data_IF_716292509350
#
_entry.id   IF_716292509350
#
_cell.length_a   1.000
_cell.length_b   1.000
_cell.length_c   1.000
_cell.angle_alpha   90.00
_cell.angle_beta   90.00
_cell.angle_gamma   90.00
#
_symmetry.space_group_name_H-M   'P 1'
#
loop_
_entity.id
_entity.type
_entity.pdbx_description
1 polymer ?
#
# COMPACT_ATOMS: atom_id res chain seq x y z
N UNK A 1 26.11 7.52 10.67
CA UNK A 1 25.74 6.39 9.87
C UNK A 1 25.54 6.61 8.55
N UNK A 2 26.63 6.76 7.85
CA UNK A 2 26.75 7.22 6.78
C UNK A 2 25.69 6.57 5.22
N UNK A 3 24.24 7.08 4.54
CA UNK A 3 23.50 6.55 3.80
C UNK A 3 24.88 6.29 2.75
N UNK A 4 24.92 4.98 2.46
CA UNK A 4 25.25 4.21 1.05
C UNK A 4 24.01 4.38 0.72
N UNK A 5 24.32 5.18 -0.41
CA UNK A 5 23.18 4.86 -1.50
C UNK A 5 23.37 3.87 -2.26
N UNK A 6 22.23 2.66 -2.31
CA UNK A 6 21.82 1.35 -2.80
C UNK A 6 21.69 1.68 -4.64
N UNK A 7 23.16 1.73 -4.84
CA UNK A 7 22.55 2.13 -6.24
C UNK A 7 22.71 0.92 -7.35
N UNK A 8 21.91 0.72 -7.81
CA UNK A 8 21.17 -0.74 -8.21
C UNK A 8 22.15 -0.74 -10.20
N UNK A 9 22.99 -1.91 -9.81
CA UNK A 9 23.10 -2.19 -11.33
C UNK A 9 22.16 -2.70 -12.36
N UNK A 10 22.55 -2.37 -13.46
CA UNK A 10 21.41 -3.13 -14.15
C UNK A 10 21.74 -2.72 -15.86
N UNK A 11 21.57 -3.67 -16.90
CA UNK A 11 21.38 -3.53 -18.32
C UNK A 11 20.82 -2.90 -19.27
N UNK A 12 19.64 -2.10 -18.20
CA UNK A 12 18.82 -1.45 -19.25
C UNK A 12 19.13 -0.79 -20.50
N UNK A 13 20.01 -0.10 -20.29
CA UNK A 13 20.57 0.91 -21.26
C UNK A 13 21.07 0.30 -22.44
N UNK A 14 21.63 -0.71 -22.03
CA UNK A 14 22.59 -1.76 -23.26
C UNK A 14 21.40 -2.53 -24.30
N UNK A 15 20.73 -3.05 -23.61
CA UNK A 15 19.63 -3.92 -23.63
C UNK A 15 17.91 -3.35 -24.73
N UNK A 16 17.92 -1.39 -24.21
CA UNK A 16 16.74 -0.52 -24.98
C UNK A 16 17.96 -0.42 -26.39
N UNK A 17 19.39 -0.10 -26.26
CA UNK A 17 20.18 -0.19 -27.29
C UNK A 17 20.38 -0.83 -28.60
N UNK A 18 20.50 -2.91 -28.01
CA UNK A 18 20.23 -3.81 -28.77
C UNK A 18 19.60 -4.19 -29.42
N UNK A 19 18.29 -3.52 -28.56
CA UNK A 19 16.68 -3.61 -29.22
C UNK A 19 16.55 -2.38 -29.91
N UNK A 20 17.60 -1.01 -30.68
CA UNK A 20 17.27 0.22 -31.41
C UNK A 20 16.26 0.54 -30.38
N UNK A 21 15.91 0.39 -29.73
CA UNK A 21 15.06 1.38 -29.14
C UNK A 21 15.12 2.80 -28.37
N UNK A 22 14.49 4.01 -28.09
CA UNK A 22 14.50 4.96 -27.77
C UNK A 22 14.04 5.08 -25.98
N UNK A 23 14.58 5.79 -25.50
CA UNK A 23 13.84 5.97 -24.02
C UNK A 23 12.56 6.27 -23.94
N UNK A 24 11.96 6.81 -25.00
CA UNK A 24 10.70 7.03 -24.83
C UNK A 24 9.71 6.12 -25.31
N UNK A 25 9.94 5.52 -26.44
CA UNK A 25 9.83 3.60 -26.85
C UNK A 25 9.48 2.80 -25.60
N UNK A 26 10.30 2.89 -24.93
CA UNK A 26 10.56 2.27 -23.87
C UNK A 26 9.59 3.00 -22.65
N UNK A 27 9.65 3.93 -22.19
CA UNK A 27 8.82 4.60 -21.41
C UNK A 27 6.94 4.28 -21.87
N UNK A 28 6.91 4.41 -23.21
CA UNK A 28 5.52 4.11 -23.72
C UNK A 28 4.85 3.17 -23.60
N UNK A 29 5.80 2.33 -23.87
CA UNK A 29 5.28 0.51 -23.75
C UNK A 29 5.34 -0.14 -22.18
N UNK A 30 6.01 0.81 -20.99
CA UNK A 30 5.63 0.55 -19.76
C UNK A 30 4.67 1.29 -18.83
N UNK A 31 3.92 2.13 -20.10
CA UNK A 31 2.91 3.03 -18.79
C UNK A 31 3.96 4.35 -18.18
N UNK A 32 5.36 4.67 -18.07
CA UNK A 32 6.01 5.52 -17.35
C UNK A 32 6.70 6.85 -18.29
N UNK A 33 6.89 7.23 -17.18
CA UNK A 33 7.58 8.81 -17.98
C UNK A 33 9.11 8.74 -18.48
N UNK A 34 9.60 8.80 -19.66
CA UNK A 34 10.89 8.70 -19.92
C UNK A 34 12.11 9.19 -18.74
N UNK A 35 11.73 10.14 -18.03
CA UNK A 35 12.62 10.15 -16.99
C UNK A 35 12.62 9.16 -16.04
N UNK A 36 11.53 8.45 -15.69
CA UNK A 36 11.52 7.12 -14.91
C UNK A 36 12.39 6.22 -15.65
N UNK A 37 13.04 5.92 -16.89
CA UNK A 37 13.92 5.11 -17.83
C UNK A 37 15.30 5.69 -17.47
N UNK A 38 15.15 7.25 -17.79
CA UNK A 38 16.13 7.76 -17.17
C UNK A 38 16.86 7.71 -16.00
N UNK A 39 15.99 7.34 -15.08
CA UNK A 39 16.58 7.32 -13.69
C UNK A 39 16.93 5.67 -13.19
N UNK A 40 15.87 4.70 -13.43
CA UNK A 40 16.51 3.34 -14.20
C UNK A 40 17.72 3.40 -14.55
N UNK A 41 18.02 3.88 -15.66
CA UNK A 41 19.36 3.43 -16.64
C UNK A 41 20.14 3.97 -15.52
N UNK A 42 20.32 4.75 -14.83
CA UNK A 42 21.28 5.76 -14.06
C UNK A 42 21.53 4.94 -12.66
N UNK A 43 20.37 3.29 -12.32
CA UNK A 43 20.20 3.07 -11.24
C UNK A 43 19.91 3.77 -10.33
N UNK A 44 19.69 4.87 -10.11
CA UNK A 44 18.80 5.90 -9.38
C UNK A 44 18.03 5.67 -8.34
N UNK A 45 17.11 4.45 -9.18
CA UNK A 45 15.47 4.00 -8.73
C UNK A 45 15.72 2.07 -8.92
N UNK A 46 14.78 1.63 -7.91
CA UNK A 46 14.62 0.71 -8.22
C UNK A 46 13.08 0.36 -8.87
N UNK A 47 12.62 -0.22 -9.94
CA UNK A 47 11.77 -0.38 -10.31
C UNK A 47 10.72 -1.08 -9.24
N UNK A 48 9.15 -0.62 -9.19
CA UNK A 48 8.30 -2.25 -9.29
C UNK A 48 8.47 -3.02 -9.59
N UNK A 49 7.66 -4.04 -8.64
CA UNK A 49 7.66 -5.78 -9.84
C UNK A 49 6.74 -5.84 -10.67
N UNK A 50 6.13 -4.54 -11.10
CA UNK A 50 5.16 -5.07 -12.29
C UNK A 50 6.15 -3.94 -13.37
N UNK A 51 6.71 -2.70 -13.63
CA UNK A 51 7.87 -2.20 -13.83
C UNK A 51 8.86 -3.24 -14.62
N UNK A 52 9.02 -4.12 -13.75
CA UNK A 52 10.16 -5.12 -13.50
C UNK A 52 9.94 -6.72 -14.52
N UNK A 53 9.36 -6.70 -14.02
CA UNK A 53 8.31 -7.60 -14.82
C UNK A 53 7.96 -7.14 -16.24
N UNK A 54 7.36 -6.38 -16.66
CA UNK A 54 7.53 -5.50 -18.54
C UNK A 54 8.27 -5.45 -18.79
N UNK A 55 9.71 -5.27 -17.88
CA UNK A 55 10.85 -4.65 -18.43
C UNK A 55 11.56 -6.48 -18.88
N UNK A 56 11.41 -7.24 -18.00
CA UNK A 56 12.04 -8.50 -18.78
C UNK A 56 10.60 -9.18 -19.82
N UNK A 57 9.68 -8.80 -19.79
CA UNK A 57 8.66 -8.89 -21.02
C UNK A 57 9.45 -8.51 -22.30
N UNK A 58 9.41 -6.83 -22.06
CA UNK A 58 10.39 -6.26 -23.10
C UNK A 58 11.46 -6.79 -23.47
N UNK A 59 12.44 -7.12 -22.68
CA UNK A 59 13.50 -6.89 -23.45
C UNK A 59 13.38 -8.86 -23.59
N UNK A 60 13.09 -9.49 -23.63
CA UNK A 60 12.52 -11.03 -23.47
C UNK A 60 14.05 -11.47 -22.78
N UNK A 61 14.31 -10.98 -21.64
CA UNK A 61 15.56 -11.42 -20.95
C UNK A 61 15.06 -11.33 -19.09
N UNK A 62 15.73 -12.62 -18.83
CA UNK A 62 15.24 -12.64 -17.03
C UNK A 62 15.78 -11.84 -16.41
N UNK A 63 14.95 -11.53 -15.13
CA UNK A 63 15.06 -10.33 -14.15
C UNK A 63 16.63 -10.24 -13.53
N UNK A 64 17.26 -10.87 -13.32
CA UNK A 64 18.71 -11.28 -12.63
C UNK A 64 19.78 -10.61 -14.49
N UNK A 65 19.37 -10.89 -15.24
CA UNK A 65 20.14 -10.19 -16.70
C UNK A 65 20.30 -9.09 -16.81
N UNK A 66 19.21 -8.28 -16.54
CA UNK A 66 18.86 -6.75 -16.48
C UNK A 66 18.74 -6.14 -15.31
N UNK A 67 18.72 -6.89 -14.00
CA UNK A 67 19.27 -6.44 -12.47
C UNK A 67 20.25 -7.41 -11.62
N UNK A 68 20.87 -6.47 -11.76
CA UNK A 68 22.44 -6.82 -10.84
C UNK A 68 22.74 -6.64 -9.77
N UNK A 69 21.77 -7.62 -8.88
CA UNK A 69 22.09 -7.06 -6.88
C UNK A 69 23.32 -7.64 -6.77
N UNK A 70 23.91 -6.80 -6.41
CA UNK A 70 25.28 -6.84 -5.73
C UNK A 70 25.13 -7.78 -3.91
N UNK A 71 24.92 -9.42 -4.29
CA UNK A 71 25.45 -10.04 -3.10
C UNK A 71 25.07 -9.80 -1.93
N UNK A 72 24.13 -9.29 -1.01
CA UNK A 72 23.70 -8.85 0.18
C UNK A 72 22.82 -10.38 0.25
N UNK A 73 21.86 -10.44 -0.76
CA UNK A 73 21.05 -11.28 -0.96
C UNK A 73 21.45 -12.65 -0.91
N UNK A 74 22.46 -13.17 -1.23
CA UNK A 74 23.40 -14.35 -1.00
C UNK A 74 23.48 -14.81 0.03
N UNK A 75 24.38 -13.35 1.28
CA UNK A 75 24.28 -13.79 2.71
C UNK A 75 23.38 -13.82 3.09
N UNK A 76 22.12 -13.47 3.29
CA UNK A 76 21.06 -13.24 3.78
C UNK A 76 20.26 -14.86 3.80
N UNK A 77 20.23 -15.33 2.26
CA UNK A 77 20.01 -16.56 1.91
C UNK A 77 20.68 -17.76 2.63
N UNK A 78 21.81 -17.26 2.73
CA UNK A 78 22.59 -18.67 3.47
C UNK A 78 22.23 -18.76 4.81
N UNK A 79 22.22 -17.44 5.33
CA UNK A 79 21.98 -17.31 6.97
C UNK A 79 20.41 -17.82 7.14
N UNK A 80 20.01 -17.61 5.96
CA UNK A 80 18.77 -18.30 6.48
C UNK A 80 18.47 -19.91 5.95
N UNK A 81 18.99 -20.28 4.93
CA UNK A 81 19.47 -21.99 4.67
C UNK A 81 20.13 -23.07 5.64
N UNK A 82 21.42 -21.84 6.45
CA UNK A 82 21.38 -22.72 7.45
C UNK A 82 21.15 -22.52 9.07
N UNK A 83 19.79 -21.51 8.99
CA UNK A 83 18.72 -22.06 10.05
C UNK A 83 18.05 -22.89 9.59
N UNK A 84 17.32 -22.84 8.56
CA UNK A 84 16.42 -23.65 8.20
C UNK A 84 16.60 -25.37 8.05
N UNK A 85 18.27 -25.53 7.70
CA UNK A 85 18.35 -27.13 7.43
C UNK A 85 19.42 -28.09 8.29
N UNK A 86 18.24 -27.60 9.55
CA UNK A 86 18.06 -28.13 10.57
C UNK A 86 16.96 -29.75 10.45
N UNK A 87 16.35 -29.60 9.60
CA UNK A 87 15.65 -30.79 9.42
C UNK A 87 15.62 -31.24 7.95
N UNK A 88 15.65 -32.12 7.77
CA UNK A 88 15.99 -33.49 6.77
C UNK A 88 15.18 -33.14 5.45
N UNK A 89 15.52 -32.64 4.21
CA UNK A 89 15.70 -34.05 3.34
C UNK A 89 16.63 -33.35 2.05
N UNK A 90 17.60 -33.75 1.50
CA UNK A 90 18.19 -33.37 0.42
C UNK A 90 17.02 -33.47 -1.16
N UNK A 91 17.00 -32.59 -1.77
CA UNK A 91 16.38 -32.78 -2.79
C UNK A 91 17.96 -32.22 -3.99
N UNK A 92 18.42 -32.78 -5.11
CA UNK A 92 19.40 -31.73 -5.76
C UNK A 92 18.21 -31.02 -6.12
N UNK A 93 18.16 -29.88 -5.67
CA UNK A 93 17.62 -28.38 -7.30
C UNK A 93 18.71 -28.12 -8.01
N UNK A 94 18.84 -28.61 -8.84
CA UNK A 94 18.70 -27.91 -9.98
C UNK A 94 18.03 -26.97 -10.11
N UNK A 95 18.41 -25.68 -10.03
CA UNK A 95 17.95 -24.66 -10.45
C UNK A 95 17.37 -24.12 -11.80
N UNK A 96 16.70 -24.59 -12.02
CA UNK A 96 16.45 -23.92 -13.58
C UNK A 96 15.73 -22.70 -13.86
N UNK A 97 16.17 -21.96 -14.68
CA UNK A 97 15.85 -20.24 -14.84
C UNK A 97 14.30 -20.39 -15.02
N UNK A 98 13.86 -19.50 -13.93
CA UNK A 98 12.39 -19.00 -14.03
C UNK A 98 11.84 -18.58 -15.83
N UNK A 99 11.29 -19.28 -16.33
CA UNK A 99 10.68 -19.13 -17.58
C UNK A 99 9.59 -18.82 -17.96
N UNK A 100 9.17 -17.64 -17.56
CA UNK A 100 7.30 -17.92 -17.33
C UNK A 100 6.24 -18.32 -17.92
N UNK A 101 6.54 -18.58 -19.66
CA UNK A 101 5.95 -18.57 -20.56
C UNK A 101 5.69 -20.11 -21.73
N UNK A 102 6.22 -21.53 -21.18
CA UNK A 102 6.38 -22.39 -21.75
C UNK A 102 4.62 -23.44 -21.52
N UNK A 103 3.33 -22.44 -22.11
CA UNK A 103 2.64 -22.89 -22.58
C UNK A 103 1.58 -21.95 -22.07
N UNK A 104 1.07 -21.51 -23.58
CA UNK A 104 0.04 -20.10 -24.11
C UNK A 104 -1.40 -20.69 -23.22
N UNK A 105 -1.74 -19.71 -22.23
CA UNK A 105 -3.25 -19.31 -22.01
C UNK A 105 -2.97 -17.74 -22.31
N UNK A 106 -3.26 -17.27 -23.22
CA UNK A 106 -3.32 -15.58 -23.33
C UNK A 106 -3.72 -14.77 -22.02
N UNK A 107 -2.57 -13.78 -21.21
CA UNK A 107 -2.89 -13.78 -20.13
C UNK A 107 -4.35 -13.01 -20.58
N UNK A 108 -4.87 -12.04 -21.56
CA UNK A 108 -6.16 -11.41 -21.66
C UNK A 108 -6.99 -12.25 -21.68
N UNK A 109 -7.01 -13.92 -22.24
CA UNK A 109 -8.22 -14.45 -22.32
C UNK A 109 -8.54 -15.03 -20.88
N UNK A 110 -7.53 -15.21 -20.08
CA UNK A 110 -7.76 -15.33 -18.45
C UNK A 110 -8.47 -14.72 -17.90
N UNK A 111 -8.14 -13.28 -18.18
CA UNK A 111 -8.33 -12.06 -17.95
C UNK A 111 -9.86 -11.88 -18.22
N UNK A 112 -10.00 -11.87 -19.13
CA UNK A 112 -11.30 -11.58 -19.70
C UNK A 112 -12.41 -12.60 -19.25
N UNK A 113 -12.33 -13.93 -19.06
CA UNK A 113 -13.03 -14.71 -18.12
C UNK A 113 -12.90 -14.49 -16.57
N UNK A 114 -11.85 -13.85 -16.42
CA UNK A 114 -11.80 -13.43 -15.10
C UNK A 114 -12.48 -12.23 -14.25
N UNK A 115 -12.46 -10.82 -15.48
CA UNK A 115 -13.70 -9.59 -15.29
C UNK A 115 -14.59 -10.26 -15.39
N UNK A 116 -14.96 -10.96 -16.18
CA UNK A 116 -16.92 -11.64 -16.36
C UNK A 116 -17.05 -11.64 -15.09
N UNK A 117 -16.67 -12.64 -14.37
CA UNK A 117 -16.90 -13.49 -13.30
C UNK A 117 -16.83 -12.85 -12.04
N UNK A 118 -15.58 -11.72 -12.02
CA UNK A 118 -15.35 -10.74 -10.82
C UNK A 118 -16.13 -9.10 -10.24
N UNK A 119 -16.83 -9.75 -9.65
CA UNK A 119 -17.35 -8.61 -9.23
C UNK A 119 -16.60 -7.65 -8.23
N UNK A 120 -16.03 -6.47 -8.88
CA UNK A 120 -15.79 -5.30 -8.25
C UNK A 120 -14.53 -5.22 -7.39
N UNK A 121 -12.84 -5.51 -8.41
CA UNK A 121 -11.90 -5.01 -7.55
C UNK A 121 -12.34 -3.52 -6.69
N UNK A 122 -12.17 -2.83 -5.53
CA UNK A 122 -12.21 -1.53 -4.89
C UNK A 122 -11.42 -0.85 -5.51
N UNK A 123 -10.99 0.35 -5.79
CA UNK A 123 -9.56 1.38 -6.13
C UNK A 123 -10.01 1.58 -4.78
N UNK A 124 -8.75 1.39 -3.97
CA UNK A 124 -8.81 2.24 -2.52
C UNK A 124 -8.52 4.02 -3.29
N UNK A 125 -9.14 4.30 -2.16
CA UNK A 125 -9.13 6.04 -3.10
C UNK A 125 -8.19 6.12 -1.48
N UNK A 126 -7.05 7.50 -1.98
CA UNK A 126 -6.21 7.81 -0.98
C UNK A 126 -7.12 8.31 0.13
N UNK A 127 -5.97 7.07 1.11
CA UNK A 127 -6.04 7.27 2.78
C UNK A 127 -6.31 8.91 3.25
N UNK A 128 -7.76 9.08 3.91
CA UNK A 128 -8.06 10.36 4.56
C UNK A 128 -6.99 11.18 5.17
N UNK A 129 -6.15 11.89 5.33
CA UNK A 129 -5.24 13.21 6.40
C UNK A 129 -6.29 12.77 7.67
N UNK A 130 -5.85 12.79 8.81
CA UNK A 130 -5.96 12.67 9.98
C UNK A 130 -5.83 13.36 11.15
N UNK A 131 -5.87 14.76 11.76
CA UNK A 131 -5.59 15.45 12.80
C UNK A 131 -6.18 14.78 14.24
N UNK A 132 -5.91 14.31 15.26
CA UNK A 132 -6.05 13.50 16.83
C UNK A 132 -5.49 14.80 17.74
N UNK A 133 -6.49 15.52 18.43
CA UNK A 133 -6.25 16.38 19.83
C UNK A 133 -6.78 15.74 20.63
N UNK A 134 -5.99 15.91 21.81
CA UNK A 134 -6.47 15.35 23.12
C UNK A 134 -6.50 16.28 24.16
N UNK A 135 -7.90 16.80 24.49
CA UNK A 135 -8.12 18.04 25.51
C UNK A 135 -8.46 17.27 27.17
N UNK A 136 -8.67 18.29 27.79
CA UNK A 136 -8.76 17.39 29.52
C UNK A 136 -9.87 16.87 28.96
N UNK A 137 -11.31 17.12 29.21
CA UNK A 137 -12.61 16.76 28.76
C UNK A 137 -13.22 15.57 27.05
N UNK A 138 -12.39 16.12 26.49
CA UNK A 138 -12.53 15.33 24.88
C UNK A 138 -11.54 14.92 24.82
N UNK A 139 -11.53 14.05 23.33
CA UNK A 139 -11.18 14.08 22.07
C UNK A 139 -11.68 14.70 20.85
N UNK A 140 -11.04 15.55 20.02
CA UNK A 140 -10.81 15.82 18.60
C UNK A 140 -10.47 15.05 17.90
N UNK A 141 -11.38 14.53 17.14
CA UNK A 141 -10.67 14.03 15.39
C UNK A 141 -10.82 15.00 14.22
N UNK A 142 -9.83 15.57 13.74
CA UNK A 142 -10.63 16.23 12.17
C UNK A 142 -9.90 15.47 11.47
N UNK A 143 -10.73 14.76 10.16
CA UNK A 143 -10.49 14.13 8.83
C UNK A 143 -10.69 15.08 7.56
N UNK A 144 -9.84 15.52 6.68
CA UNK A 144 -9.68 16.26 5.41
C UNK A 144 -10.41 15.04 4.32
N UNK A 145 -11.91 14.92 3.83
CA UNK A 145 -12.58 15.00 2.82
C UNK A 145 -13.18 15.73 1.82
N UNK A 146 -12.19 15.88 1.30
CA UNK A 146 -12.58 17.05 0.09
C UNK A 146 -13.47 16.15 -0.72
N UNK A 147 -14.50 16.70 -1.39
CA UNK A 147 -15.69 16.46 -2.44
C UNK A 147 -16.22 14.87 -2.22
N UNK A 148 -16.80 14.52 -1.21
CA UNK A 148 -17.43 13.28 -0.52
C UNK A 148 -18.51 14.22 -0.03
N UNK A 149 -19.58 13.73 0.08
CA UNK A 149 -20.92 14.52 0.04
C UNK A 149 -21.21 13.75 2.02
N UNK A 150 -21.81 14.46 2.80
CA UNK A 150 -22.01 13.91 4.56
C UNK A 150 -22.54 12.39 4.93
N UNK A 151 -23.81 11.94 3.08
CA UNK A 151 -24.19 11.10 3.25
C UNK A 151 -23.33 9.75 3.31
N UNK A 152 -21.93 10.22 2.42
CA UNK A 152 -21.54 8.42 2.11
C UNK A 152 -20.08 8.62 3.10
N UNK A 153 -20.77 8.97 3.97
CA UNK A 153 -19.03 8.81 5.68
C UNK A 153 -19.72 8.18 6.58
N UNK A 154 -19.31 7.56 6.65
CA UNK A 154 -19.42 6.71 7.78
C UNK A 154 -18.48 6.72 8.88
N UNK A 155 -18.82 6.96 10.38
CA UNK A 155 -17.61 6.77 11.33
C UNK A 155 -18.78 5.89 12.37
N UNK A 156 -17.05 5.00 12.80
CA UNK A 156 -18.08 4.17 13.78
C UNK A 156 -16.94 3.78 14.98
N UNK A 157 -17.28 3.68 16.30
CA UNK A 157 -16.02 3.81 17.22
C UNK A 157 -16.49 2.55 18.05
N UNK A 158 -15.68 1.19 18.20
CA UNK A 158 -15.87 0.02 18.42
C UNK A 158 -14.52 -0.03 19.45
N UNK A 159 -14.69 -0.59 20.90
CA UNK A 159 -13.02 -0.73 21.49
C UNK A 159 -12.43 -0.11 21.64
N UNK A 160 -12.89 1.36 21.58
CA UNK A 160 -11.45 2.65 21.54
C UNK A 160 -11.23 3.03 20.29
N UNK A 161 -11.28 1.73 19.24
CA UNK A 161 -10.98 1.93 17.65
C UNK A 161 -12.25 2.91 17.09
N UNK A 162 -11.70 4.19 16.48
CA UNK A 162 -12.36 5.05 15.79
C UNK A 162 -12.31 4.78 14.05
N UNK A 163 -13.23 4.34 13.42
CA UNK A 163 -13.18 3.90 11.81
C UNK A 163 -13.74 4.80 10.71
N UNK A 164 -13.41 5.58 10.14
CA UNK A 164 -14.14 6.48 9.18
C UNK A 164 -13.84 5.91 7.82
N UNK A 165 -14.74 5.44 7.30
CA UNK A 165 -15.23 5.09 6.18
C UNK A 165 -15.67 5.90 5.12
N UNK A 166 -15.93 5.60 3.82
CA UNK A 166 -16.71 6.02 2.85
C UNK A 166 -16.28 5.86 1.20
N UNK A 167 -16.96 6.85 0.15
CA UNK A 167 -16.67 6.27 -0.94
C UNK A 167 -16.24 7.99 -1.45
N UNK A 168 -15.38 7.81 -2.64
CA UNK A 168 -15.71 9.32 -3.48
C UNK A 168 -15.71 8.41 -4.44
N UNK A 169 -17.10 9.19 -5.74
CA UNK A 169 -17.81 8.63 -6.54
C UNK A 169 -16.47 9.34 -7.76
N UNK A 170 -16.52 8.63 -8.78
CA UNK A 170 -15.83 9.07 -9.97
C UNK A 170 -16.91 10.49 -10.46
N UNK A 171 -16.47 10.92 -11.07
CA UNK A 171 -17.51 11.90 -11.67
C UNK A 171 -17.17 10.87 -13.27
N UNK A 172 -18.84 10.46 -13.48
CA UNK A 172 -18.64 9.81 -14.79
C UNK A 172 -17.84 10.45 -15.87
N UNK A 173 -17.04 9.87 -16.85
CA UNK A 173 -16.80 10.22 -18.06
C UNK A 173 -17.70 11.10 -18.48
N UNK A 174 -17.79 12.32 -19.17
CA UNK A 174 -18.14 13.44 -20.14
C UNK A 174 -17.38 12.45 -21.24
N UNK A 175 -18.60 11.81 -22.34
CA UNK A 175 -18.35 11.01 -23.45
C UNK A 175 -17.40 11.72 -24.60
N UNK A 176 -16.32 11.90 -24.24
CA UNK A 176 -15.15 12.91 -25.24
C UNK A 176 -14.20 14.27 -24.48
N UNK A 177 -13.91 13.89 -23.60
CA UNK A 177 -13.18 14.75 -22.60
C UNK A 177 -12.21 14.05 -21.76
N UNK A 178 -10.92 13.74 -22.30
CA UNK A 178 -10.07 13.11 -21.06
C UNK A 178 -9.60 14.08 -20.50
N UNK A 179 -9.15 14.07 -19.42
CA UNK A 179 -8.77 14.18 -17.91
C UNK A 179 -6.43 14.70 -19.27
N UNK A 180 -6.63 15.83 -18.96
CA UNK A 180 -5.07 16.01 -19.37
C UNK A 180 -4.04 15.11 -18.61
N UNK A 181 -3.98 15.65 -17.03
CA UNK A 181 -3.72 14.79 -16.13
C UNK A 181 -4.71 15.08 -14.55
N UNK A 182 -4.13 13.91 -14.18
CA UNK A 182 -5.22 13.62 -12.94
C UNK A 182 -4.90 13.47 -11.67
N UNK A 183 -4.53 13.93 -10.88
CA UNK A 183 -3.96 13.08 -9.46
C UNK A 183 -5.23 13.35 -8.53
N UNK A 184 -6.09 13.61 -8.57
CA UNK A 184 -7.42 13.56 -7.58
C UNK A 184 -8.08 11.62 -7.73
N UNK A 185 -7.74 11.38 -6.06
CA UNK A 185 -8.02 9.76 -5.80
C UNK A 185 -9.57 9.64 -5.80
N UNK A 186 -10.32 8.18 -5.96
CA UNK A 186 -11.70 8.41 -6.53
C UNK A 186 -11.52 6.50 -6.16
N UNK A 187 -12.76 6.32 -5.32
CA UNK A 187 -12.78 5.22 -4.94
C UNK A 187 -13.61 5.02 -3.47
N UNK A 188 -13.53 4.11 -2.90
CA UNK A 188 -13.67 3.79 -1.32
C UNK A 188 -12.68 3.69 -0.35
N UNK A 189 -13.24 4.20 0.87
CA UNK A 189 -11.56 4.45 1.61
C UNK A 189 -12.19 4.36 3.15
N UNK A 190 -11.56 3.44 4.12
CA UNK A 190 -11.60 3.05 5.59
C UNK A 190 -10.17 3.21 6.26
N UNK A 191 -10.12 4.10 7.21
CA UNK A 191 -8.85 4.34 8.35
C UNK A 191 -9.66 4.34 9.70
N UNK A 192 -8.75 2.99 9.86
CA UNK A 192 -8.94 3.41 11.50
C UNK A 192 -8.14 3.23 12.22
N UNK A 193 -7.99 3.83 13.42
CA UNK A 193 -7.08 4.37 14.19
C UNK A 193 -7.15 4.08 15.93
N UNK A 194 -6.65 4.16 16.81
CA UNK A 194 -6.93 3.77 18.37
C UNK A 194 -7.06 5.07 18.77
N UNK A 195 -7.69 5.80 20.10
CA UNK A 195 -8.24 6.89 20.20
C UNK A 195 -6.88 6.91 21.66
N UNK A 196 -7.18 7.71 21.85
CA UNK A 196 -5.59 8.51 23.08
C UNK A 196 -5.97 8.14 24.40
N UNK A 197 -7.32 8.04 24.95
CA UNK A 197 -7.85 7.50 26.07
C UNK A 197 -9.13 7.09 25.86
N UNK A 198 -10.17 6.57 26.87
CA UNK A 198 -10.98 6.19 26.82
C UNK A 198 -12.55 7.05 26.78
N UNK A 199 -13.15 6.91 25.95
CA UNK A 199 -14.07 7.44 25.32
C UNK A 199 -15.72 7.21 25.36
N UNK A 200 -16.47 8.12 25.93
CA UNK A 200 -17.94 7.92 25.80
C UNK A 200 -18.87 7.60 24.41
N UNK A 201 -18.51 7.03 23.34
CA UNK A 201 -19.03 7.04 22.26
C UNK A 201 -20.76 7.10 21.82
N UNK A 202 -21.49 6.68 22.86
CA UNK A 202 -22.64 7.15 23.12
C UNK A 202 -22.89 8.95 22.74
N UNK A 203 -21.83 9.46 23.14
CA UNK A 203 -22.00 10.79 23.38
C UNK A 203 -20.96 11.66 22.00
N UNK A 204 -20.75 10.73 20.80
CA UNK A 204 -19.85 11.24 19.93
C UNK A 204 -20.97 12.62 19.15
N UNK A 205 -20.21 13.73 18.75
CA UNK A 205 -20.66 14.47 18.16
C UNK A 205 -19.95 14.64 16.89
N UNK A 206 -20.09 14.78 15.72
CA UNK A 206 -19.64 15.09 14.45
C UNK A 206 -20.11 16.02 13.62
N UNK A 207 -19.70 16.54 12.76
CA UNK A 207 -20.00 17.82 11.91
C UNK A 207 -19.03 17.67 10.48
N UNK A 208 -19.38 17.68 9.00
CA UNK A 208 -18.68 18.29 8.25
C UNK A 208 -19.12 19.54 8.02
N UNK A 209 -17.51 20.38 7.85
CA UNK A 209 -17.71 21.88 7.09
C UNK A 209 -16.77 22.03 5.88
N UNK A 210 -16.85 22.22 4.70
CA UNK A 210 -15.78 22.50 3.88
C UNK A 210 -14.86 21.66 3.21
N UNK A 211 -15.73 20.47 3.39
CA UNK A 211 -14.99 19.20 2.98
C UNK A 211 -14.03 18.78 4.09
N UNK A 212 -13.99 19.25 5.63
CA UNK A 212 -13.24 19.00 6.87
C UNK A 212 -14.39 17.83 7.64
N UNK A 213 -14.23 16.78 8.41
CA UNK A 213 -15.08 16.23 9.23
C UNK A 213 -14.18 16.61 10.48
N UNK A 214 -14.91 16.92 10.97
CA UNK A 214 -14.72 16.97 12.88
C UNK A 214 -15.91 16.25 13.94
N UNK A 215 -15.08 15.57 14.60
CA UNK A 215 -15.58 14.52 15.30
C UNK A 215 -14.76 14.88 16.86
N UNK A 216 -16.25 15.14 17.49
CA UNK A 216 -15.36 15.52 19.17
C UNK A 216 -16.28 14.04 19.89
N UNK A 217 -15.35 13.83 20.80
CA UNK A 217 -16.22 12.05 21.53
C UNK A 217 -15.20 12.60 23.58
N UNK A 218 -16.80 12.89 24.25
CA UNK A 218 -16.13 12.78 25.48
C UNK A 218 -15.24 12.02 26.02
N UNK A 219 -14.41 11.98 27.20
CA UNK A 219 -13.69 11.09 27.34
C UNK A 219 -14.50 10.40 28.87
N UNK A 220 -14.39 9.17 28.81
CA UNK A 220 -14.78 8.46 30.26
C UNK A 220 -13.75 9.02 31.38
N UNK A 221 -14.49 9.56 32.52
CA UNK A 221 -14.43 10.13 33.88
C UNK A 221 -13.67 9.02 34.50
N UNK A 222 -12.36 9.40 34.74
CA UNK A 222 -11.06 8.40 35.47
C UNK A 222 -12.25 7.69 37.07
N UNK A 223 -12.41 6.64 36.75
CA UNK A 223 -12.65 6.07 37.95
C UNK A 223 -10.94 6.06 38.95
N UNK A 224 -11.41 7.01 40.03
CA UNK A 224 -10.33 6.77 40.99
C UNK A 224 -10.07 5.27 41.59
N UNK A 225 -9.21 4.90 42.16
CA UNK A 225 -8.90 3.18 42.60
C UNK A 225 -9.67 3.60 43.57
N UNK A 226 -10.52 2.51 43.68
CA UNK A 226 -11.52 2.02 44.62
C UNK A 226 -10.11 1.60 45.54
N UNK A 227 -10.17 1.83 46.64
CA UNK A 227 -9.02 0.67 47.59
C UNK A 227 -9.74 -0.47 48.11
N UNK A 228 -9.66 -1.34 47.72
CA UNK A 228 -10.18 -2.69 48.11
C UNK A 228 -9.03 -2.52 50.03
N UNK A 229 -10.12 -2.96 50.69
CA UNK A 229 -9.49 -3.22 52.16
C UNK A 229 -9.62 -4.69 52.12
N UNK A 230 -8.12 -5.56 52.50
CA UNK A 230 -8.60 -6.93 52.25
C UNK A 230 -8.77 -7.13 54.19
N UNK A 231 -9.90 -7.86 54.58
CA UNK A 231 -10.60 -8.34 55.88
C UNK A 231 -9.93 -9.49 56.12
N UNK A 232 -9.01 -9.54 57.14
CA UNK A 232 -8.15 -10.75 57.15
C UNK A 232 -9.41 -11.61 58.23
N UNK A 233 -10.13 -12.87 58.03
CA UNK A 233 -10.67 -13.72 58.55
C UNK A 233 -9.63 -14.44 59.49
N UNK A 234 -9.24 -13.94 61.04
CA UNK A 234 -9.13 -14.45 62.32
C UNK A 234 -9.65 -15.94 62.28
N UNK A 235 -9.29 -16.86 62.41
CA UNK A 235 -9.71 -18.47 62.59
C UNK A 235 -9.72 -18.13 63.68
N UNK A 236 -10.90 -18.57 64.50
CA UNK A 236 -10.96 -18.75 66.23
C UNK A 236 -11.07 -20.23 66.41
#
# INVERSE_FOLDING_TARGET
MKNKEHKIENKIKDLRKQQKLSQEEVAEALGVSRQSIIALEHGRYMPSLPIAVSLCDLFDSAFEEIFQFEHETKKIVENISNNVLRKEATMPLELEPWRPFREMVTLRDAMDRLFEDSVVTPKTAGMPKIDIKETKDDVRVKAELPGIPEEEVNVEITDNVMTISGEKKLETKDEGEGYYYKESHSGAFSRSFMLPSDVIAEKAEAEMKHGVLTIVVPKVEEKKPKKVTIKTKSAK
#
